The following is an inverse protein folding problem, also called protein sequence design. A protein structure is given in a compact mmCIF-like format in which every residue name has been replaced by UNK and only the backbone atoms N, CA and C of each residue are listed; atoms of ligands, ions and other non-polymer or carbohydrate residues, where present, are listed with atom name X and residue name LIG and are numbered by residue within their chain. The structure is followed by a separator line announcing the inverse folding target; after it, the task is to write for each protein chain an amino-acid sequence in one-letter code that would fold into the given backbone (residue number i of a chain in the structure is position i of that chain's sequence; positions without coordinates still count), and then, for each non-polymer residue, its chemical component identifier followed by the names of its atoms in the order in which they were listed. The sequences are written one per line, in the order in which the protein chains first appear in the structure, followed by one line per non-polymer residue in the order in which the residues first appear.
data_IF_600278584959
#
_entry.id   IF_600278584959
#
_cell.length_a   1.000
_cell.length_b   1.000
_cell.length_c   1.000
_cell.angle_alpha   90.00
_cell.angle_beta   90.00
_cell.angle_gamma   90.00
#
_symmetry.space_group_name_H-M   'P 1'
#
loop_
_entity.id
_entity.type
_entity.pdbx_description
1 polymer ?
#
# COMPACT_ATOMS: atom_id res chain seq x y z
N UNK A 1 2.90 4.74 4.23
CA UNK A 1 2.85 3.69 4.27
C UNK A 1 1.57 3.14 4.43
N UNK A 2 0.71 2.98 5.72
CA UNK A 2 -0.14 2.16 5.31
C UNK A 2 -1.33 2.41 5.10
N UNK A 3 -1.46 4.12 4.37
CA UNK A 3 -2.57 4.55 3.38
C UNK A 3 -2.24 4.13 2.06
N UNK A 4 -0.74 4.18 1.73
CA UNK A 4 -0.85 3.78 0.22
C UNK A 4 -0.68 2.09 0.36
N UNK A 5 -0.67 1.73 1.05
CA UNK A 5 -0.84 0.12 1.16
C UNK A 5 -2.49 -0.23 1.01
N UNK A 6 -3.11 0.55 1.91
CA UNK A 6 -4.93 0.70 1.51
C UNK A 6 -5.82 1.06 0.04
N UNK A 7 -4.66 2.40 -0.03
CA UNK A 7 -4.92 2.44 -1.61
C UNK A 7 -4.60 1.51 -2.81
N UNK A 8 -3.77 0.91 -2.61
CA UNK A 8 -3.33 -0.71 -3.55
C UNK A 8 -4.13 -1.43 -3.34
N UNK A 9 -4.88 -1.92 -2.32
CA UNK A 9 -5.83 -3.04 -2.06
C UNK A 9 -6.90 -2.41 -2.34
N UNK A 10 -7.51 -1.43 -2.23
CA UNK A 10 -8.55 -0.67 -2.94
C UNK A 10 -8.52 -0.63 -4.81
N UNK A 11 -7.16 -0.16 -5.05
CA UNK A 11 -7.26 -0.05 -6.54
C UNK A 11 -7.29 -1.35 -7.12
N UNK A 12 -6.63 -2.30 -6.72
CA UNK A 12 -6.74 -3.80 -7.04
C UNK A 12 -8.00 -4.79 -6.77
N UNK A 13 -9.18 -4.37 -5.74
CA UNK A 13 -10.52 -4.59 -6.12
C UNK A 13 -11.19 -4.14 -6.92
N UNK A 14 -11.23 -2.63 -7.11
CA UNK A 14 -11.87 -1.97 -8.10
C UNK A 14 -11.53 -2.69 -9.27
N UNK A 15 -9.55 -2.96 -9.86
CA UNK A 15 -9.55 -3.52 -10.78
C UNK A 15 -10.26 -5.08 -11.03
N UNK A 16 -10.27 -5.82 -9.88
CA UNK A 16 -11.01 -7.16 -9.70
C UNK A 16 -12.48 -7.04 -10.32
N UNK A 17 -13.26 -6.00 -9.30
CA UNK A 17 -14.88 -5.89 -9.90
C UNK A 17 -14.78 -5.28 -11.52
N UNK A 18 -13.83 -4.29 -11.94
CA UNK A 18 -14.27 -4.48 -13.07
C UNK A 18 -13.94 -4.91 -14.11
N UNK A 19 -12.81 -6.10 -13.93
CA UNK A 19 -12.42 -7.43 -15.12
C UNK A 19 -13.76 -8.41 -14.68
N UNK A 20 -14.66 -8.54 -13.32
CA UNK A 20 -15.91 -8.86 -13.17
C UNK A 20 -16.76 -8.71 -14.15
N UNK A 21 -16.49 -7.49 -14.26
CA UNK A 21 -18.29 -7.01 -14.98
C UNK A 21 -17.85 -6.63 -16.14
N UNK A 22 -17.17 -6.64 -17.04
CA UNK A 22 -16.35 -6.92 -18.16
C UNK A 22 -16.40 -8.35 -18.64
N UNK A 23 -16.68 -9.65 -17.71
CA UNK A 23 -17.17 -10.57 -18.09
C UNK A 23 -18.05 -11.26 -17.93
N UNK A 24 -18.92 -10.26 -16.78
CA UNK A 24 -20.51 -10.54 -16.90
C UNK A 24 -21.08 -9.85 -18.42
N UNK A 25 -20.51 -8.57 -18.95
CA UNK A 25 -20.92 -8.71 -20.37
C UNK A 25 -20.88 -9.03 -21.63
N UNK A 26 -19.44 -9.66 -21.20
CA UNK A 26 -19.15 -10.60 -22.33
C UNK A 26 -20.46 -12.08 -22.45
N UNK A 27 -20.62 -12.60 -20.93
CA UNK A 27 -21.81 -13.52 -20.82
C UNK A 27 -23.07 -13.51 -21.40
N UNK A 28 -23.54 -11.95 -20.83
CA UNK A 28 -25.21 -11.33 -21.04
C UNK A 28 -25.01 -10.92 -22.84
N UNK A 29 -23.84 -10.75 -23.59
CA UNK A 29 -23.87 -10.72 -24.93
C UNK A 29 -24.21 -12.05 -25.96
N UNK A 30 -23.42 -13.53 -25.01
CA UNK A 30 -23.44 -15.06 -25.42
C UNK A 30 -25.31 -14.98 -25.39
N UNK A 31 -25.89 -14.94 -24.60
CA UNK A 31 -26.75 -15.16 -23.81
C UNK A 31 -28.32 -13.98 -24.90
N UNK A 32 -27.79 -13.36 -25.84
CA UNK A 32 -28.31 -12.71 -26.63
C UNK A 32 -28.67 -13.69 -28.36
N UNK A 33 -29.68 -14.21 -28.02
CA UNK A 33 -30.26 -15.02 -29.41
C UNK A 33 -30.91 -14.31 -30.78
N UNK A 34 -30.28 -14.43 -31.61
CA UNK A 34 -31.08 -13.38 -32.78
C UNK A 34 -32.03 -14.08 -33.27
N UNK A 35 -33.65 -13.83 -33.27
CA UNK A 35 -34.46 -14.53 -33.77
C UNK A 35 -34.34 -15.24 -35.64
N UNK A 36 -34.39 -16.44 -36.01
CA UNK A 36 -34.34 -16.80 -37.26
C UNK A 36 -35.25 -16.44 -37.90
N UNK A 37 -36.79 -16.32 -37.61
CA UNK A 37 -38.18 -16.28 -37.99
C UNK A 37 -39.16 -15.37 -36.81
N UNK A 38 -39.73 -14.67 -37.04
CA UNK A 38 -40.50 -13.91 -36.87
C UNK A 38 -41.20 -12.36 -37.04
N UNK A 39 -41.74 -11.56 -36.37
CA UNK A 39 -42.11 -10.66 -36.84
C UNK A 39 -40.58 -9.30 -36.97
N UNK A 40 -40.71 -8.31 -37.78
CA UNK A 40 -40.04 -7.68 -37.80
C UNK A 40 -39.49 -7.07 -36.86
N UNK A 41 -40.44 -6.77 -35.55
CA UNK A 41 -40.44 -5.91 -34.70
C UNK A 41 -39.10 -6.68 -33.52
N UNK A 42 -39.33 -7.84 -33.51
CA UNK A 42 -38.40 -8.87 -32.41
C UNK A 42 -37.14 -8.78 -32.78
N UNK A 43 -36.94 -9.02 -34.64
CA UNK A 43 -35.24 -8.43 -34.98
C UNK A 43 -35.19 -7.40 -34.32
N UNK A 44 -35.70 -5.85 -34.35
CA UNK A 44 -34.71 -4.60 -34.14
C UNK A 44 -34.52 -4.18 -32.85
N UNK A 45 -35.88 -5.24 -31.81
CA UNK A 45 -35.03 -5.15 -30.48
C UNK A 45 -33.85 -5.92 -30.13
N UNK A 46 -34.31 -7.48 -31.01
CA UNK A 46 -32.60 -8.07 -30.72
C UNK A 46 -31.69 -7.28 -31.14
N UNK A 47 -31.22 -6.95 -32.19
CA UNK A 47 -30.51 -5.51 -32.82
C UNK A 47 -30.22 -4.37 -32.03
N UNK A 48 -31.26 -3.74 -31.28
CA UNK A 48 -31.09 -2.74 -30.31
C UNK A 48 -30.30 -3.52 -28.52
N UNK A 49 -30.52 -4.84 -28.36
CA UNK A 49 -30.36 -5.58 -27.87
C UNK A 49 -28.95 -5.73 -27.76
N UNK A 50 -28.34 -5.83 -29.30
CA UNK A 50 -26.71 -6.58 -29.19
C UNK A 50 -26.04 -5.25 -29.42
N UNK A 51 -26.90 -4.17 -29.54
CA UNK A 51 -26.08 -2.73 -29.92
C UNK A 51 -25.51 -2.15 -28.18
N UNK A 52 -26.30 -2.16 -27.78
CA UNK A 52 -26.08 -2.16 -26.19
C UNK A 52 -25.74 -2.88 -25.57
N UNK A 53 -24.87 -3.73 -25.23
CA UNK A 53 -23.90 -4.96 -24.81
C UNK A 53 -22.97 -4.51 -25.41
N UNK A 54 -23.03 -4.24 -26.79
CA UNK A 54 -21.32 -4.10 -27.77
C UNK A 54 -21.25 -2.79 -26.74
N UNK A 55 -21.85 -1.84 -26.93
CA UNK A 55 -21.66 -0.30 -26.04
C UNK A 55 -21.19 -0.48 -24.71
N UNK A 56 -21.65 -1.51 -23.74
CA UNK A 56 -21.18 -1.76 -22.42
C UNK A 56 -20.00 -2.37 -22.27
N UNK A 57 -19.68 -3.23 -23.17
CA UNK A 57 -18.64 -4.31 -23.44
C UNK A 57 -17.12 -2.98 -23.06
N UNK A 58 -17.55 -2.24 -24.95
CA UNK A 58 -16.41 -1.55 -24.79
C UNK A 58 -16.23 -0.11 -23.72
N UNK A 59 -17.35 0.35 -23.11
CA UNK A 59 -17.12 0.79 -21.79
C UNK A 59 -16.79 -0.01 -20.75
N UNK A 60 -16.62 -1.10 -20.52
CA UNK A 60 -16.25 -1.56 -19.13
C UNK A 60 -14.51 -2.29 -19.54
N UNK A 61 -14.54 -2.47 -20.94
CA UNK A 61 -12.80 -2.36 -21.57
C UNK A 61 -11.82 -1.20 -21.10
N UNK A 62 -12.64 0.22 -21.40
CA UNK A 62 -12.55 1.40 -21.11
C UNK A 62 -11.79 1.36 -19.32
N UNK A 63 -12.91 1.18 -18.85
CA UNK A 63 -12.46 0.93 -17.40
C UNK A 63 -11.98 0.08 -16.31
N UNK A 64 -11.68 -0.95 -16.82
CA UNK A 64 -10.63 -1.50 -16.76
C UNK A 64 -9.12 -1.22 -17.27
N UNK A 65 -8.82 -0.61 -18.24
CA UNK A 65 -7.74 0.11 -18.58
C UNK A 65 -7.37 1.16 -17.64
N UNK A 66 -8.38 1.88 -17.25
CA UNK A 66 -8.43 2.72 -16.07
C UNK A 66 -8.22 2.47 -14.81
N UNK A 67 -8.87 1.29 -14.14
CA UNK A 67 -8.58 0.87 -12.97
C UNK A 67 -7.04 0.19 -13.05
N UNK A 68 -6.45 -0.21 -14.13
CA UNK A 68 -5.20 -1.04 -14.44
C UNK A 68 -3.98 0.04 -14.06
N UNK A 69 -4.32 1.65 -14.53
CA UNK A 69 -3.36 2.25 -14.47
C UNK A 69 -3.58 2.80 -12.97
N UNK A 70 -4.72 3.16 -12.77
CA UNK A 70 -4.74 3.36 -10.97
C UNK A 70 -3.96 2.42 -10.36
N UNK A 71 -4.17 0.75 -10.47
CA UNK A 71 -3.29 0.45 -9.82
C UNK A 71 -1.37 0.30 -10.09
N UNK A 72 -1.82 0.67 -11.57
CA UNK A 72 0.41 1.05 -11.70
C UNK A 72 0.69 2.10 -10.47
N UNK A 73 -0.37 3.77 -10.71
CA UNK A 73 0.01 4.64 -10.04
C UNK A 73 0.46 3.93 -8.33
N UNK A 74 -0.52 4.15 -8.02
CA UNK A 74 -0.66 3.64 -6.70
C UNK A 74 0.22 2.43 -5.83
N UNK A 75 1.09 1.74 -6.85
CA UNK A 75 1.84 0.61 -6.35
C UNK A 75 3.12 1.86 -6.38
N UNK A 76 3.48 2.90 -7.65
CA UNK A 76 4.84 3.35 -7.93
C UNK A 76 5.05 4.57 -6.16
N UNK A 77 3.26 4.87 -6.14
CA UNK A 77 3.04 5.70 -4.88
C UNK A 77 3.56 5.18 -3.37
N UNK A 78 3.54 3.64 -3.37
CA UNK A 78 3.73 2.43 -2.30
C UNK A 78 5.45 2.45 -2.27
N UNK A 79 6.03 2.16 -3.38
CA UNK A 79 7.22 2.05 -3.46
C UNK A 79 7.82 3.17 -3.47
N UNK A 80 7.38 4.48 -3.51
CA UNK A 80 8.48 5.99 -2.98
C UNK A 80 8.12 5.91 -1.10
N UNK A 81 6.88 5.94 -0.79
CA UNK A 81 6.38 5.95 0.74
C UNK A 81 7.26 4.71 1.54
N UNK A 82 7.69 3.93 0.74
CA UNK A 82 8.63 2.72 1.07
C UNK A 82 9.87 3.11 1.18
N UNK A 83 10.07 3.37 0.61
CA UNK A 83 11.97 4.32 0.23
C UNK A 83 12.03 5.44 1.79
N UNK A 84 11.17 6.16 1.64
CA UNK A 84 11.25 7.40 2.88
C UNK A 84 11.19 6.66 3.61
N UNK A 85 10.31 5.77 3.98
CA UNK A 85 10.13 5.17 5.64
C UNK A 85 11.59 4.39 5.90
N UNK A 86 12.11 3.65 5.17
CA UNK A 86 13.78 2.76 5.31
C UNK A 86 14.55 4.08 5.65
N UNK A 87 14.48 5.02 5.25
CA UNK A 87 15.20 6.18 5.24
C UNK A 87 15.40 6.90 6.47
N UNK A 88 13.96 7.33 7.22
CA UNK A 88 13.88 7.11 8.26
C UNK A 88 13.93 6.43 9.48
N UNK A 89 13.92 5.20 9.59
CA UNK A 89 14.35 4.21 10.06
C UNK A 89 15.79 4.09 10.17
N UNK A 90 16.26 4.23 9.03
CA UNK A 90 17.93 4.56 9.30
C UNK A 90 18.69 5.66 10.11
N UNK A 91 17.99 6.06 9.41
CA UNK A 91 18.13 7.65 10.54
C UNK A 91 18.17 8.04 12.02
N UNK A 92 16.93 7.40 12.51
CA UNK A 92 16.23 7.32 13.90
C UNK A 92 17.23 6.17 14.76
N UNK A 93 17.74 5.08 13.54
CA UNK A 93 18.69 4.04 14.47
C UNK A 93 20.20 4.60 14.81
N UNK A 94 20.61 5.86 13.79
CA UNK A 94 21.54 6.81 13.89
C UNK A 94 21.87 7.29 15.06
N UNK A 95 20.91 7.77 15.28
CA UNK A 95 20.21 9.01 16.41
C UNK A 95 20.36 8.19 17.59
N UNK A 96 19.64 6.97 17.48
CA UNK A 96 19.69 6.44 19.04
C UNK A 96 20.73 5.77 19.60
N UNK A 97 21.92 5.35 18.64
CA UNK A 97 23.14 4.87 18.60
C UNK A 97 23.89 6.30 19.25
N UNK A 98 23.68 7.75 18.72
CA UNK A 98 24.79 8.81 18.94
C UNK A 98 24.31 9.24 20.26
N UNK A 99 22.87 9.09 21.09
CA UNK A 99 22.34 9.23 22.27
C UNK A 99 22.86 7.93 23.33
N UNK A 100 22.98 6.54 22.98
CA UNK A 100 23.49 5.40 23.65
C UNK A 100 25.04 5.57 24.11
N UNK A 101 25.65 5.81 22.96
CA UNK A 101 27.66 6.97 22.87
C UNK A 101 27.50 7.50 23.78
N UNK A 102 26.90 8.62 24.06
CA UNK A 102 26.88 9.61 24.41
C UNK A 102 26.28 9.39 26.16
N UNK A 103 25.42 8.47 26.58
CA UNK A 103 25.21 7.77 27.36
C UNK A 103 26.07 7.18 28.39
N UNK A 104 26.54 6.45 27.04
CA UNK A 104 28.10 5.05 27.75
C UNK A 104 29.07 6.24 28.51
N UNK A 105 29.54 6.86 27.58
CA UNK A 105 30.70 7.95 28.02
C UNK A 105 29.98 8.68 29.42
N UNK A 106 28.73 9.22 29.75
CA UNK A 106 28.76 9.94 30.67
C UNK A 106 28.91 9.02 31.97
N UNK A 107 28.13 7.97 32.22
CA UNK A 107 28.21 6.31 32.89
C UNK A 107 29.38 6.36 33.06
N UNK A 108 30.86 6.14 32.17
CA UNK A 108 31.87 5.78 32.49
C UNK A 108 32.54 7.22 33.71
N UNK A 109 32.65 7.93 32.62
CA UNK A 109 32.66 9.56 33.55
C UNK A 109 32.35 9.39 34.99
N UNK A 110 31.05 8.90 35.49
CA UNK A 110 30.49 8.95 36.67
C UNK A 110 30.85 7.88 37.47
N UNK A 111 31.07 6.86 36.58
CA UNK A 111 31.79 5.90 37.48
C UNK A 111 33.25 6.09 38.00
N UNK A 112 34.11 6.60 37.24
CA UNK A 112 35.27 7.15 37.42
C UNK A 112 35.47 8.09 38.28
N UNK A 113 34.92 8.83 38.61
CA UNK A 113 34.35 10.14 39.67
C UNK A 113 34.21 9.10 40.72
N UNK A 114 33.04 8.46 41.05
CA UNK A 114 32.70 7.46 42.63
C UNK A 114 34.10 6.54 42.84
N UNK A 115 34.84 6.10 41.68
CA UNK A 115 36.08 5.36 42.12
C UNK A 115 37.00 6.51 42.87
N UNK A 116 37.35 7.81 41.94
CA UNK A 116 38.21 8.48 42.74
C UNK A 116 37.66 8.74 43.90
N UNK A 117 36.25 9.18 44.25
CA UNK A 117 35.92 10.07 45.60
C UNK A 117 35.81 8.54 46.58
N UNK A 118 35.69 7.17 46.07
CA UNK A 118 35.95 6.06 47.03
C UNK A 118 37.60 6.20 47.34
N UNK A 119 37.92 6.16 46.21
CA UNK A 119 39.76 6.18 46.87
C UNK A 119 40.49 7.13 47.25
N UNK A 120 39.92 8.20 47.47
CA UNK A 120 40.08 9.39 47.71
C UNK A 120 39.38 10.12 49.51
N UNK A 121 38.72 8.90 49.82
CA UNK A 121 38.42 9.04 51.15
C UNK A 121 39.86 8.27 51.55
N UNK A 122 40.42 8.74 52.73
CA UNK A 122 41.74 8.11 53.25
C UNK A 122 41.01 7.35 54.51
N UNK A 123 41.16 6.35 55.09
CA UNK A 123 40.96 5.53 56.29
C UNK A 123 41.00 6.37 57.18
N UNK A 124 40.61 7.30 57.38
CA UNK A 124 40.50 8.24 58.97
C UNK A 124 39.05 8.14 59.70
N UNK A 125 38.82 6.49 59.86
CA UNK A 125 38.10 6.33 60.69
C UNK A 125 37.94 4.80 61.61
N UNK A 126 39.21 4.28 61.56
CA UNK A 126 39.76 2.41 62.05
C UNK A 126 40.76 2.83 63.14
N UNK A 127 40.26 3.86 64.17
CA UNK A 127 40.75 4.05 65.41
C UNK A 127 39.89 4.75 66.39
N UNK A 128 39.23 3.78 67.04
CA UNK A 128 39.01 4.04 68.38
C UNK A 128 37.59 3.03 68.99
#
# INVERSE_FOLDING_TARGET
MEQSERLVQRANADLNTASSQLQASYNSLAEVESPQRGSISKFLASRTLLSTARSAIEHNKEWVGFAKKQVHLARENLKSDMIEHEKFKYLELEEIKKILLKQKRQEAKDLDEVALMTYSKPESNIKG
#
